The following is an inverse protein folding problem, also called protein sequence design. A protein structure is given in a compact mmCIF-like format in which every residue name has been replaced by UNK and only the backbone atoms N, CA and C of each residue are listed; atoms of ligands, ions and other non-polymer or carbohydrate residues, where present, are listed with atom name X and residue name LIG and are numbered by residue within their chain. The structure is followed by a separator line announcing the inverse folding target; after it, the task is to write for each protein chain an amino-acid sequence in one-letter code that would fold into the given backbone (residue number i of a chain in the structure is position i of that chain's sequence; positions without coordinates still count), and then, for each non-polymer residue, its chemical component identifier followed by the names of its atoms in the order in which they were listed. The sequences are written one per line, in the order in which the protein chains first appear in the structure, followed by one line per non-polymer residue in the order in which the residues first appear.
data_IF_333093755455
#
_entry.id   IF_333093755455
#
_cell.length_a   1.000
_cell.length_b   1.000
_cell.length_c   1.000
_cell.angle_alpha   90.00
_cell.angle_beta   90.00
_cell.angle_gamma   90.00
#
_symmetry.space_group_name_H-M   'P 1'
#
loop_
_entity.id
_entity.type
_entity.pdbx_description
1 polymer ?
#
# COMPACT_ATOMS: atom_id res chain seq x y z
N UNK A 1 -22.30 22.83 -35.62
CA UNK A 1 -22.34 22.01 -35.36
C UNK A 1 -22.29 20.95 -34.45
N UNK A 2 -21.75 20.63 -33.35
CA UNK A 2 -21.97 19.25 -32.41
C UNK A 2 -23.29 19.98 -31.47
N UNK A 3 -23.58 21.21 -31.04
CA UNK A 3 -24.48 21.68 -30.37
C UNK A 3 -25.75 21.62 -30.96
N UNK A 4 -26.06 21.78 -32.43
CA UNK A 4 -26.64 21.44 -33.58
C UNK A 4 -27.21 20.27 -33.58
N UNK A 5 -26.41 19.22 -33.29
CA UNK A 5 -26.44 17.55 -33.68
C UNK A 5 -27.02 17.68 -31.56
N UNK A 6 -27.12 18.24 -31.07
CA UNK A 6 -27.36 17.67 -29.71
C UNK A 6 -26.41 16.53 -29.17
N UNK A 7 -24.85 16.92 -29.89
CA UNK A 7 -24.06 16.20 -29.39
C UNK A 7 -23.45 16.82 -27.90
N UNK A 8 -23.17 16.23 -26.66
CA UNK A 8 -22.24 16.89 -25.97
C UNK A 8 -20.49 16.69 -26.10
N UNK A 9 -19.93 17.54 -26.31
CA UNK A 9 -17.86 17.29 -26.45
C UNK A 9 -17.22 17.82 -24.84
N UNK A 10 -16.22 17.10 -24.81
CA UNK A 10 -15.80 17.11 -24.08
C UNK A 10 -14.28 17.10 -24.46
N UNK A 11 -13.59 18.41 -23.84
CA UNK A 11 -11.93 18.86 -24.54
C UNK A 11 -10.91 18.57 -23.33
N UNK A 12 -9.37 18.22 -23.92
CA UNK A 12 -8.55 18.15 -23.30
C UNK A 12 -8.79 17.36 -21.83
N UNK A 13 -9.38 16.40 -21.69
CA UNK A 13 -9.11 15.15 -21.30
C UNK A 13 -8.09 14.34 -20.99
N UNK A 14 -7.58 14.08 -19.70
CA UNK A 14 -6.08 13.66 -19.38
C UNK A 14 -6.48 12.10 -20.30
N UNK A 15 -5.00 11.81 -21.03
CA UNK A 15 -5.12 10.18 -21.82
C UNK A 15 -5.34 9.26 -21.08
N UNK A 16 -5.32 9.20 -19.64
CA UNK A 16 -5.04 7.97 -18.86
C UNK A 16 -6.96 7.87 -18.56
N UNK A 17 -7.61 8.78 -18.35
CA UNK A 17 -8.68 9.00 -18.08
C UNK A 17 -9.45 8.83 -19.50
N UNK A 18 -9.42 9.30 -20.72
CA UNK A 18 -9.47 8.95 -21.68
C UNK A 18 -9.71 7.46 -21.98
N UNK A 19 -8.38 6.78 -21.61
CA UNK A 19 -8.38 5.07 -22.18
C UNK A 19 -9.17 4.42 -20.92
N UNK A 20 -9.25 5.07 -20.13
CA UNK A 20 -10.27 4.41 -18.84
C UNK A 20 -11.76 4.42 -19.09
N UNK A 21 -11.93 5.81 -19.57
CA UNK A 21 -13.71 5.58 -20.20
C UNK A 21 -14.00 4.74 -21.67
N UNK A 22 -12.67 4.81 -22.63
CA UNK A 22 -12.88 4.33 -23.52
C UNK A 22 -13.31 2.44 -23.06
N UNK A 23 -11.84 2.17 -21.76
CA UNK A 23 -11.79 0.57 -22.04
C UNK A 23 -13.30 0.15 -20.75
N UNK A 24 -13.77 0.77 -20.09
CA UNK A 24 -15.15 0.73 -19.51
C UNK A 24 -16.34 1.21 -20.26
N UNK A 25 -16.70 1.96 -21.70
CA UNK A 25 -17.54 1.91 -22.49
C UNK A 25 -17.53 0.62 -23.40
N UNK A 26 -16.41 0.16 -23.63
CA UNK A 26 -15.87 -0.76 -25.03
C UNK A 26 -15.89 0.22 -26.00
N UNK A 27 -15.54 1.02 -26.34
CA UNK A 27 -14.96 2.25 -27.05
C UNK A 27 -13.58 1.99 -27.00
N UNK A 28 -12.73 2.37 -28.16
CA UNK A 28 -11.34 2.71 -28.60
C UNK A 28 -10.97 3.51 -28.90
N UNK A 29 -9.57 4.57 -28.39
CA UNK A 29 -8.85 5.88 -28.66
C UNK A 29 -8.52 5.64 -30.03
N UNK A 30 -9.61 6.41 -30.66
CA UNK A 30 -8.38 6.81 -32.10
C UNK A 30 -7.72 7.76 -32.27
N UNK A 31 -6.74 7.74 -32.67
CA UNK A 31 -5.74 8.86 -32.78
C UNK A 31 -5.64 9.69 -33.87
N UNK A 32 -6.14 8.94 -34.94
CA UNK A 32 -6.39 9.15 -36.55
C UNK A 32 -7.54 8.80 -36.88
N UNK A 33 -7.89 9.49 -38.00
CA UNK A 33 -9.71 8.95 -38.57
C UNK A 33 -9.36 8.36 -39.82
N UNK A 34 -8.16 8.24 -40.56
CA UNK A 34 -7.72 7.69 -41.63
C UNK A 34 -7.75 6.38 -41.54
N UNK A 35 -8.07 5.22 -42.28
CA UNK A 35 -8.35 4.17 -42.70
C UNK A 35 -7.04 3.75 -43.63
N UNK A 36 -6.43 2.27 -43.29
CA UNK A 36 -5.36 2.12 -44.01
C UNK A 36 -5.30 2.39 -45.46
N UNK A 37 -6.41 2.57 -46.44
CA UNK A 37 -6.61 2.87 -47.24
C UNK A 37 -6.15 4.26 -48.18
N UNK A 38 -6.10 5.22 -46.63
CA UNK A 38 -6.64 6.54 -46.63
C UNK A 38 -7.41 7.22 -46.74
N UNK A 39 -8.61 6.62 -46.97
CA UNK A 39 -9.85 7.62 -46.42
C UNK A 39 -10.25 7.98 -45.30
N UNK A 40 -10.96 9.07 -45.00
CA UNK A 40 -11.23 9.34 -43.60
C UNK A 40 -12.30 8.61 -43.43
N UNK A 41 -12.85 7.45 -42.45
CA UNK A 41 -13.75 6.62 -41.77
C UNK A 41 -13.59 6.51 -40.50
N UNK A 42 -15.18 6.53 -39.82
CA UNK A 42 -15.08 6.11 -38.42
C UNK A 42 -15.40 4.47 -38.28
N UNK A 43 -15.06 3.83 -37.41
CA UNK A 43 -15.27 2.44 -37.41
C UNK A 43 -16.48 2.37 -36.57
N UNK A 44 -17.64 1.99 -36.77
CA UNK A 44 -18.82 1.99 -35.51
C UNK A 44 -18.46 1.19 -34.63
N UNK A 45 -17.52 0.18 -34.59
CA UNK A 45 -17.45 -0.90 -33.78
C UNK A 45 -16.21 -0.48 -32.75
N UNK A 46 -15.71 1.07 -33.16
CA UNK A 46 -14.72 1.76 -32.08
C UNK A 46 -15.51 2.59 -31.10
N UNK A 47 -16.74 2.55 -31.31
CA UNK A 47 -17.34 3.70 -30.29
C UNK A 47 -18.13 3.05 -28.91
N UNK A 48 -18.13 3.82 -27.81
CA UNK A 48 -18.28 2.88 -26.96
C UNK A 48 -20.02 3.47 -26.61
N UNK A 49 -20.74 2.73 -25.49
CA UNK A 49 -21.85 2.78 -24.85
C UNK A 49 -21.87 2.87 -23.44
N UNK A 50 -22.81 4.03 -22.95
CA UNK A 50 -23.09 4.31 -21.08
C UNK A 50 -24.21 4.42 -21.38
N UNK A 51 -25.08 4.00 -19.85
CA UNK A 51 -26.50 4.52 -19.54
C UNK A 51 -26.85 5.75 -19.49
N UNK A 52 -25.94 6.53 -18.89
CA UNK A 52 -25.82 7.74 -18.17
C UNK A 52 -24.64 8.99 -18.88
N UNK A 53 -24.89 9.75 -19.27
CA UNK A 53 -23.71 10.69 -19.22
C UNK A 53 -24.46 12.20 -18.90
N UNK A 54 -23.93 12.68 -18.01
CA UNK A 54 -24.35 13.66 -17.08
C UNK A 54 -23.49 14.89 -16.84
N UNK A 55 -23.66 16.08 -16.67
CA UNK A 55 -22.70 17.21 -16.16
C UNK A 55 -23.13 17.31 -14.67
N UNK A 56 -22.13 16.74 -13.44
CA UNK A 56 -22.77 17.21 -11.95
C UNK A 56 -21.77 18.12 -11.43
N UNK A 57 -22.55 19.10 -10.57
CA UNK A 57 -21.90 20.38 -9.70
C UNK A 57 -20.92 19.57 -8.96
N UNK A 58 -20.15 19.75 -8.42
CA UNK A 58 -19.30 19.41 -7.24
C UNK A 58 -19.11 20.24 -6.79
N UNK A 59 -19.33 20.81 -5.66
CA UNK A 59 -19.10 22.35 -5.10
C UNK A 59 -18.80 23.42 -6.19
N UNK A 60 -17.73 24.16 -6.37
CA UNK A 60 -17.81 24.91 -7.63
C UNK A 60 -17.02 24.61 -8.81
N UNK A 61 -16.86 23.21 -9.15
CA UNK A 61 -15.89 22.46 -10.15
C UNK A 61 -17.82 21.92 -10.90
N UNK A 62 -17.81 22.11 -12.65
CA UNK A 62 -18.31 21.40 -13.06
C UNK A 62 -17.79 19.82 -14.01
N UNK A 63 -18.26 18.97 -12.95
CA UNK A 63 -17.81 17.37 -13.93
C UNK A 63 -18.58 16.43 -14.60
N UNK A 64 -17.67 15.87 -15.61
CA UNK A 64 -18.72 15.00 -16.22
C UNK A 64 -18.86 13.47 -15.74
N UNK A 65 -19.75 13.26 -15.62
CA UNK A 65 -19.96 11.65 -14.92
C UNK A 65 -20.73 10.74 -15.93
N UNK A 66 -19.74 9.68 -15.88
CA UNK A 66 -20.25 8.53 -17.30
C UNK A 66 -20.80 7.07 -16.30
N UNK A 67 -21.61 7.21 -16.55
CA UNK A 67 -22.66 6.03 -15.39
C UNK A 67 -23.26 4.48 -16.21
N UNK A 68 -23.19 3.57 -15.78
CA UNK A 68 -23.54 2.29 -16.22
C UNK A 68 -22.79 1.86 -17.66
N UNK A 69 -21.58 2.39 -17.65
CA UNK A 69 -20.48 1.58 -18.80
C UNK A 69 -20.83 0.09 -19.09
N UNK A 70 -20.74 -0.39 -20.24
CA UNK A 70 -20.88 -1.18 -21.06
C UNK A 70 -20.26 -2.55 -20.40
N UNK A 71 -18.94 -2.21 -19.99
CA UNK A 71 -17.95 -3.07 -18.80
C UNK A 71 -17.85 -2.73 -17.60
N UNK A 72 -18.80 -3.38 -16.76
CA UNK A 72 -18.47 -2.94 -15.24
C UNK A 72 -17.57 -2.67 -14.40
N UNK A 73 -16.04 -3.28 -15.28
CA UNK A 73 -14.49 -2.82 -14.41
C UNK A 73 -14.16 -1.61 -13.99
N UNK A 74 -14.69 -0.68 -14.06
CA UNK A 74 -14.14 0.72 -13.84
C UNK A 74 -15.25 1.25 -12.71
N UNK A 75 -14.89 1.59 -11.61
CA UNK A 75 -15.44 2.65 -10.44
C UNK A 75 -14.52 3.67 -9.92
N UNK A 76 -15.16 5.01 -10.14
CA UNK A 76 -14.64 6.21 -9.46
C UNK A 76 -15.28 6.39 -8.02
N UNK A 77 -14.17 7.04 -7.01
CA UNK A 77 -14.80 7.60 -5.81
C UNK A 77 -14.33 8.69 -6.03
N UNK A 78 -15.33 9.76 -5.17
CA UNK A 78 -15.22 10.95 -5.01
C UNK A 78 -15.18 11.43 -3.74
N UNK A 79 -14.10 11.96 -3.27
CA UNK A 79 -13.29 12.18 -1.80
C UNK A 79 -13.85 13.76 -1.34
N UNK A 80 -14.58 13.76 -0.51
CA UNK A 80 -15.21 15.40 -0.08
C UNK A 80 -14.62 15.41 1.14
N UNK A 81 -13.79 16.42 1.28
CA UNK A 81 -13.05 16.99 2.80
C UNK A 81 -13.49 18.27 3.23
N UNK A 82 -13.35 18.70 4.46
CA UNK A 82 -12.96 20.26 4.44
C UNK A 82 -12.07 20.85 3.92
N UNK A 83 -10.84 20.36 3.60
CA UNK A 83 -9.63 21.71 2.75
C UNK A 83 -8.97 20.20 1.84
N UNK A 84 -8.06 20.96 1.05
CA UNK A 84 -7.15 20.34 0.36
C UNK A 84 -6.51 19.37 1.42
N UNK A 85 -5.65 19.69 2.26
CA UNK A 85 -5.01 19.31 3.04
C UNK A 85 -5.61 17.51 3.37
N UNK A 86 -6.53 17.76 3.76
CA UNK A 86 -6.99 16.32 4.20
C UNK A 86 -7.40 15.80 2.99
N UNK A 87 -8.08 16.26 2.22
CA UNK A 87 -8.21 15.37 0.33
C UNK A 87 -7.19 14.72 0.38
N UNK A 88 -6.24 15.63 0.22
CA UNK A 88 -4.74 15.03 -0.02
C UNK A 88 -4.37 13.67 1.01
N UNK A 89 -4.43 13.54 1.91
CA UNK A 89 -4.44 12.91 2.84
C UNK A 89 -5.42 11.39 2.77
N UNK A 90 -6.40 11.90 2.72
CA UNK A 90 -7.60 10.84 2.55
C UNK A 90 -7.22 10.11 1.27
N UNK A 91 -6.71 10.89 0.40
CA UNK A 91 -6.63 9.83 -0.98
C UNK A 91 -5.64 8.98 -0.65
N UNK A 92 -4.41 9.25 0.01
CA UNK A 92 -3.16 8.87 -0.17
C UNK A 92 -3.87 7.51 1.05
N UNK A 93 -4.32 7.43 1.99
CA UNK A 93 -5.16 6.85 2.90
C UNK A 93 -5.76 5.40 2.32
N UNK A 94 -6.84 6.07 1.33
CA UNK A 94 -7.69 5.42 0.67
C UNK A 94 -6.79 4.54 -0.64
N UNK A 95 -6.25 5.30 -1.19
CA UNK A 95 -4.96 4.32 -2.35
C UNK A 95 -4.28 3.13 -1.36
N UNK A 96 -3.51 3.65 -0.11
CA UNK A 96 -3.06 2.82 0.55
C UNK A 96 -3.63 1.14 0.85
N UNK A 97 -5.30 1.75 1.64
CA UNK A 97 -6.59 0.85 1.74
C UNK A 97 -6.39 -0.43 0.37
N UNK A 98 -6.76 0.23 -0.58
CA UNK A 98 -7.00 -0.62 -1.91
C UNK A 98 -5.84 -1.27 -2.51
N UNK A 99 -4.62 -0.91 -2.16
CA UNK A 99 -3.15 -1.58 -2.74
C UNK A 99 -2.98 -2.51 -1.26
N UNK A 100 -3.40 -2.55 -0.13
CA UNK A 100 -3.43 -3.78 1.09
C UNK A 100 -4.66 -4.50 -0.09
N UNK A 101 -5.94 -4.59 -0.16
CA UNK A 101 -6.68 -5.25 -0.29
C UNK A 101 -6.59 -5.82 -1.72
N UNK A 102 -5.77 -5.09 -2.49
CA UNK A 102 -5.31 -5.95 -3.84
C UNK A 102 -4.26 -7.06 -3.99
N UNK A 103 -3.44 -7.28 -2.69
CA UNK A 103 -2.10 -7.40 -2.32
C UNK A 103 -2.84 -8.91 -1.64
N UNK A 104 -4.01 -9.05 -0.79
CA UNK A 104 -4.81 -9.88 -0.22
C UNK A 104 -5.28 -11.05 -1.70
N UNK A 105 -6.19 -9.90 -2.39
CA UNK A 105 -6.55 -11.22 -3.72
C UNK A 105 -5.37 -11.98 -4.53
N UNK A 106 -4.55 -11.00 -4.44
CA UNK A 106 -3.27 -11.47 -5.68
C UNK A 106 -2.80 -12.39 -4.43
N UNK A 107 -2.29 -12.71 -3.22
CA UNK A 107 -1.78 -13.88 -2.35
C UNK A 107 -2.36 -14.64 -1.90
N UNK A 108 -3.52 -14.54 -1.86
CA UNK A 108 -4.46 -15.31 -0.99
C UNK A 108 -4.46 -15.63 0.19
N UNK A 109 -3.52 -15.24 0.96
CA UNK A 109 -2.61 -15.45 2.45
C UNK A 109 -2.65 -14.04 2.96
N UNK A 110 -2.99 -14.31 4.27
CA UNK A 110 -3.20 -13.16 5.39
C UNK A 110 -2.18 -13.99 6.58
N UNK A 111 -2.02 -12.79 7.55
CA UNK A 111 -1.12 -12.58 8.79
C UNK A 111 -2.21 -11.48 9.85
N UNK A 112 -2.16 -12.08 11.54
CA UNK A 112 -2.35 -11.23 12.53
C UNK A 112 -1.65 -9.72 12.06
N UNK A 113 -2.32 -8.99 12.49
CA UNK A 113 -1.31 -7.66 12.41
C UNK A 113 -1.06 -7.08 13.94
N UNK A 114 -1.01 -6.16 14.02
CA UNK A 114 -0.94 -5.27 15.49
C UNK A 114 0.14 -5.94 16.58
N UNK A 115 1.56 -5.94 15.66
CA UNK A 115 3.00 -6.36 16.59
C UNK A 115 2.49 -7.85 16.68
N UNK A 116 1.64 -9.09 16.16
CA UNK A 116 1.76 -10.73 16.70
C UNK A 116 2.84 -11.27 15.49
N UNK A 117 3.28 -10.90 14.15
CA UNK A 117 3.83 -10.98 13.35
C UNK A 117 5.53 -11.08 14.42
N UNK A 118 5.95 -9.73 14.59
CA UNK A 118 6.64 -9.24 14.67
C UNK A 118 7.22 -10.19 16.21
N UNK A 119 6.57 -10.10 16.99
CA UNK A 119 6.63 -11.08 18.56
C UNK A 119 7.15 -12.41 18.05
N UNK A 120 5.71 -12.89 17.15
CA UNK A 120 6.11 -14.50 16.69
C UNK A 120 7.38 -14.97 16.28
N UNK A 121 8.05 -14.23 15.58
CA UNK A 121 9.03 -14.34 14.60
C UNK A 121 10.09 -13.93 15.82
N UNK A 122 10.27 -13.17 16.81
CA UNK A 122 11.36 -12.70 17.75
C UNK A 122 11.68 -13.87 18.65
N UNK A 123 10.37 -14.67 19.37
CA UNK A 123 10.68 -16.25 20.07
C UNK A 123 11.11 -16.90 19.23
N UNK A 124 10.89 -17.05 18.09
CA UNK A 124 10.94 -18.40 17.01
C UNK A 124 12.33 -18.32 17.16
N UNK A 125 13.36 -17.13 16.80
CA UNK A 125 14.52 -16.85 16.29
C UNK A 125 15.24 -16.79 17.53
N UNK A 126 14.97 -16.52 18.71
CA UNK A 126 15.51 -16.90 19.82
C UNK A 126 15.74 -17.78 20.00
N UNK A 127 14.59 -18.83 19.94
CA UNK A 127 14.47 -20.48 20.25
C UNK A 127 15.33 -21.25 19.17
N UNK A 128 15.49 -20.40 17.84
CA UNK A 128 16.32 -20.96 16.54
C UNK A 128 17.85 -20.60 17.10
N UNK A 129 18.64 -19.66 18.10
CA UNK A 129 19.47 -18.89 18.18
C UNK A 129 20.10 -20.18 18.73
N UNK A 130 19.73 -20.75 19.89
CA UNK A 130 20.21 -21.45 20.85
C UNK A 130 20.68 -22.99 20.22
N UNK A 131 20.34 -23.01 19.07
CA UNK A 131 20.66 -24.16 18.59
C UNK A 131 22.01 -24.25 17.88
N UNK A 132 22.42 -23.25 18.08
CA UNK A 132 23.52 -22.14 17.43
C UNK A 132 24.68 -22.40 18.64
N UNK A 133 25.95 -22.43 18.48
CA UNK A 133 26.98 -22.53 19.78
C UNK A 133 27.63 -21.13 19.30
N UNK A 134 27.40 -20.54 18.29
CA UNK A 134 29.20 -19.71 17.87
C UNK A 134 28.58 -18.35 17.89
N UNK A 135 29.19 -17.36 17.42
CA UNK A 135 29.15 -15.82 17.09
C UNK A 135 27.79 -15.64 16.32
N UNK A 136 26.98 -16.53 15.76
CA UNK A 136 25.92 -16.03 14.91
C UNK A 136 25.09 -16.12 15.83
N UNK A 137 24.73 -16.80 17.04
CA UNK A 137 23.88 -16.88 17.92
C UNK A 137 23.65 -14.95 18.21
N UNK A 138 24.66 -14.51 18.80
CA UNK A 138 24.72 -13.14 19.22
C UNK A 138 23.94 -12.20 18.22
N UNK A 139 24.23 -12.37 16.44
CA UNK A 139 23.74 -11.64 15.67
C UNK A 139 22.40 -12.19 15.50
N UNK A 140 22.10 -13.20 15.69
CA UNK A 140 20.15 -13.76 15.62
C UNK A 140 19.42 -13.16 16.64
N UNK A 141 20.21 -13.16 17.99
CA UNK A 141 19.18 -12.64 19.15
C UNK A 141 19.11 -10.99 19.01
N UNK A 142 20.00 -10.28 18.50
CA UNK A 142 19.91 -8.99 18.33
C UNK A 142 18.88 -8.39 16.95
N UNK A 143 18.64 -9.70 15.89
CA UNK A 143 18.06 -9.71 14.94
C UNK A 143 16.09 -9.99 15.51
N UNK A 144 16.54 -10.46 16.18
CA UNK A 144 15.26 -11.13 17.06
C UNK A 144 14.28 -10.02 17.79
N UNK A 145 15.57 -9.00 18.81
CA UNK A 145 15.05 -7.80 19.16
C UNK A 145 15.04 -6.83 18.69
N UNK A 146 15.38 -6.76 17.57
CA UNK A 146 15.09 -5.36 16.43
C UNK A 146 13.75 -5.01 15.78
N UNK A 147 13.05 -6.75 15.89
CA UNK A 147 11.82 -6.84 15.45
C UNK A 147 10.99 -6.15 16.63
N UNK A 148 11.01 -6.09 17.69
CA UNK A 148 10.32 -5.93 18.68
C UNK A 148 9.99 -4.44 18.54
N UNK A 149 11.04 -3.63 17.90
CA UNK A 149 10.86 -2.25 18.10
C UNK A 149 9.41 -1.85 17.43
N UNK A 150 8.81 -2.64 16.15
CA UNK A 150 7.33 -2.27 15.75
C UNK A 150 6.20 -2.65 17.04
N UNK A 151 6.44 -3.28 17.68
CA UNK A 151 5.17 -3.63 18.78
C UNK A 151 5.39 -2.66 20.06
N UNK A 152 6.74 -2.12 20.06
CA UNK A 152 6.92 -1.22 21.50
C UNK A 152 6.72 0.02 20.59
N UNK A 153 6.85 0.20 19.59
CA UNK A 153 6.27 1.59 19.16
C UNK A 153 5.28 1.77 18.72
N UNK A 154 4.37 0.78 18.50
CA UNK A 154 2.88 1.19 18.54
C UNK A 154 2.35 1.44 19.86
N UNK A 155 2.58 0.68 21.00
CA UNK A 155 2.33 0.74 22.53
C UNK A 155 2.32 2.21 22.67
N UNK A 156 4.00 2.97 22.24
CA UNK A 156 4.79 4.42 22.93
C UNK A 156 3.83 5.01 22.14
N UNK A 157 3.13 4.83 21.06
CA UNK A 157 2.56 5.96 20.17
C UNK A 157 0.91 6.22 20.94
N UNK A 158 0.63 4.91 21.34
CA UNK A 158 -0.36 5.20 21.64
C UNK A 158 -1.02 5.49 23.95
N UNK A 159 0.30 6.06 23.85
CA UNK A 159 0.75 6.12 25.10
C UNK A 159 0.31 4.80 26.76
N UNK A 160 0.52 4.06 26.14
CA UNK A 160 0.53 2.41 26.80
C UNK A 160 1.75 2.59 27.44
N UNK A 161 1.66 1.36 28.57
CA UNK A 161 3.11 0.66 28.99
C UNK A 161 3.35 -0.27 28.44
N UNK A 162 4.35 0.13 26.99
CA UNK A 162 5.34 -0.58 25.87
C UNK A 162 5.91 -2.04 26.84
N UNK A 163 6.35 -1.64 28.12
CA UNK A 163 7.17 -3.25 28.45
C UNK A 163 6.20 -3.86 28.99
N UNK A 164 4.84 -3.49 29.49
CA UNK A 164 3.79 -4.27 30.16
C UNK A 164 3.37 -5.21 29.40
N UNK A 165 3.01 -4.27 28.24
CA UNK A 165 2.34 -5.18 26.53
C UNK A 165 3.01 -5.90 25.72
N UNK A 166 4.21 -5.60 25.89
CA UNK A 166 4.70 -6.55 25.04
C UNK A 166 5.56 -7.41 25.57
N UNK A 167 6.04 -7.08 27.27
CA UNK A 167 5.80 -8.44 27.72
C UNK A 167 4.68 -9.66 27.93
N UNK A 168 4.43 -9.08 28.14
CA UNK A 168 2.80 -10.31 28.20
C UNK A 168 2.73 -10.69 26.83
N UNK A 169 2.63 -10.37 25.63
CA UNK A 169 2.06 -10.50 23.90
C UNK A 169 3.60 -11.67 23.66
N UNK A 170 4.85 -11.52 24.49
CA UNK A 170 5.74 -12.43 24.29
C UNK A 170 5.39 -13.51 25.26
N UNK A 171 5.09 -13.74 26.01
CA UNK A 171 4.56 -14.58 27.05
C UNK A 171 3.46 -15.53 26.28
N UNK A 172 2.61 -15.04 25.63
CA UNK A 172 1.28 -15.67 24.73
C UNK A 172 2.42 -16.01 24.02
N UNK A 173 2.77 -15.35 23.00
CA UNK A 173 3.20 -16.20 21.54
C UNK A 173 4.23 -17.80 22.07
N UNK A 174 5.23 -17.52 23.40
CA UNK A 174 6.25 -18.24 24.17
C UNK A 174 5.36 -19.44 24.25
N UNK A 175 4.01 -19.20 25.01
CA UNK A 175 3.05 -20.47 25.23
C UNK A 175 2.49 -21.30 23.98
N UNK A 176 2.21 -20.58 23.40
CA UNK A 176 1.92 -20.94 21.71
C UNK A 176 2.92 -21.86 21.06
N UNK A 177 4.01 -21.48 21.00
CA UNK A 177 5.38 -21.83 20.15
C UNK A 177 5.69 -23.76 20.85
N UNK A 178 5.39 -23.26 22.42
CA UNK A 178 5.71 -24.85 23.45
C UNK A 178 4.22 -25.61 22.71
N UNK A 179 3.52 -25.44 22.84
CA UNK A 179 2.12 -26.33 22.76
C UNK A 179 2.08 -26.79 21.64
N UNK A 180 1.66 -28.24 21.56
CA UNK A 180 1.38 -28.92 20.47
C UNK A 180 0.58 -28.18 19.13
N UNK A 181 0.01 -28.79 18.22
CA UNK A 181 -0.56 -27.99 17.04
C UNK A 181 -2.25 -27.54 17.50
N UNK A 182 -2.62 -29.22 18.06
CA UNK A 182 -4.48 -29.62 19.04
C UNK A 182 -4.24 -28.99 19.86
N UNK A 183 -3.26 -28.64 20.61
CA UNK A 183 -3.50 -28.04 21.97
C UNK A 183 -3.97 -26.32 22.03
N UNK A 184 -4.99 -26.22 23.39
CA UNK A 184 -5.94 -24.90 23.44
C UNK A 184 -5.16 -23.63 23.34
N UNK A 185 -3.81 -23.80 23.70
CA UNK A 185 -2.60 -22.52 23.64
C UNK A 185 -1.90 -22.59 22.31
N UNK A 186 -2.66 -23.34 21.71
CA UNK A 186 -1.92 -22.90 19.98
C UNK A 186 -2.64 -21.79 19.43
N UNK A 187 -3.96 -20.98 19.70
CA UNK A 187 -4.77 -20.21 19.11
C UNK A 187 -4.10 -18.70 19.99
N UNK A 188 -2.90 -18.74 20.44
CA UNK A 188 -2.61 -17.20 21.16
C UNK A 188 -1.23 -17.38 20.30
N UNK A 189 -0.71 -17.72 19.10
CA UNK A 189 -0.26 -17.15 18.04
C UNK A 189 -1.29 -15.67 17.70
N UNK A 190 -2.30 -16.08 17.83
CA UNK A 190 -3.05 -15.22 16.86
C UNK A 190 -3.47 -13.88 17.70
N UNK A 191 -3.00 -13.86 18.73
CA UNK A 191 -2.89 -12.81 19.62
C UNK A 191 -1.77 -11.29 19.26
N UNK A 192 -2.39 -9.87 18.97
CA UNK A 192 -1.67 -8.56 19.35
C UNK A 192 -2.01 -8.34 20.02
N UNK A 193 -1.64 -6.77 19.72
CA UNK A 193 -2.23 -5.35 20.88
C UNK A 193 -3.35 -4.94 20.49
N UNK A 194 -4.30 -4.55 21.23
CA UNK A 194 -5.37 -3.85 21.20
C UNK A 194 -4.70 -2.30 22.26
N UNK A 195 -4.09 -1.16 21.09
CA UNK A 195 -3.98 -0.04 21.60
C UNK A 195 -6.04 0.70 22.69
N UNK A 196 -7.04 0.42 21.78
CA UNK A 196 -7.52 1.14 22.05
C UNK A 196 -7.96 0.98 24.08
N UNK A 197 -8.09 -0.69 23.82
CA UNK A 197 -8.36 -1.09 25.38
C UNK A 197 -7.12 -1.08 25.92
N UNK A 198 -5.44 -1.12 25.29
CA UNK A 198 -4.46 -1.73 26.39
C UNK A 198 -4.56 -2.95 26.59
N UNK A 199 -4.84 -3.89 26.08
CA UNK A 199 -5.06 -5.38 26.27
C UNK A 199 -4.28 -6.27 25.01
N UNK A 200 -4.30 -7.44 25.39
CA UNK A 200 -4.33 -8.41 24.45
C UNK A 200 -5.21 -8.85 24.03
N UNK A 201 -5.55 -9.16 22.33
CA UNK A 201 -6.74 -9.83 22.10
C UNK A 201 -6.24 -10.83 20.91
N UNK A 202 -7.02 -11.87 20.00
CA UNK A 202 -7.05 -12.46 19.34
C UNK A 202 -7.42 -11.32 17.81
N UNK A 203 -6.41 -11.04 17.23
CA UNK A 203 -6.48 -10.04 16.34
C UNK A 203 -7.18 -10.69 14.91
N UNK A 204 -7.11 -11.97 15.20
CA UNK A 204 -8.08 -12.49 13.52
C UNK A 204 -9.31 -12.33 13.96
N UNK A 205 -9.89 -12.95 15.34
CA UNK A 205 -11.21 -12.03 15.29
C UNK A 205 -11.56 -10.68 15.50
N UNK A 206 -11.06 -10.28 15.74
CA UNK A 206 -11.36 -9.02 15.88
C UNK A 206 -11.00 -8.27 14.25
N UNK A 207 -10.42 -9.06 13.54
CA UNK A 207 -10.81 -8.53 11.82
C UNK A 207 -9.08 -7.68 11.63
N UNK A 208 -8.25 -7.88 12.39
CA UNK A 208 -7.07 -7.02 12.32
C UNK A 208 -6.30 -7.93 11.29
N UNK A 209 -6.12 -7.88 9.99
CA UNK A 209 -5.44 -8.88 9.32
C UNK A 209 -4.55 -7.83 8.16
N UNK A 210 -3.23 -8.51 7.89
CA UNK A 210 -2.53 -7.90 7.42
C UNK A 210 -1.82 -8.81 6.19
N UNK A 211 -1.55 -8.40 4.41
CA UNK A 211 -1.41 -9.41 3.47
C UNK A 211 -0.34 -10.31 3.91
N UNK A 212 0.08 -11.40 3.83
CA UNK A 212 1.58 -12.12 4.14
C UNK A 212 2.53 -11.75 3.59
N UNK A 213 2.20 -11.38 2.12
CA UNK A 213 3.10 -11.15 1.50
C UNK A 213 4.06 -9.62 1.55
N UNK A 214 3.18 -8.58 2.14
CA UNK A 214 3.85 -7.69 2.68
C UNK A 214 4.90 -7.88 3.35
N UNK A 215 4.74 -8.23 5.23
CA UNK A 215 5.43 -8.54 5.66
C UNK A 215 6.84 -9.50 5.29
N UNK A 216 6.75 -10.33 4.06
CA UNK A 216 7.74 -11.17 3.94
C UNK A 216 8.65 -9.98 3.08
N UNK A 217 7.94 -9.25 2.18
CA UNK A 217 8.61 -7.91 1.61
C UNK A 217 9.29 -7.27 2.51
N UNK A 218 8.94 -6.54 4.01
CA UNK A 218 9.03 -5.71 4.36
C UNK A 218 10.77 -6.31 4.87
N UNK A 219 10.52 -7.27 5.02
CA UNK A 219 11.06 -8.07 5.88
C UNK A 219 12.69 -8.09 5.03
N UNK A 220 12.88 -8.26 4.11
CA UNK A 220 13.66 -8.84 3.01
C UNK A 220 14.25 -6.96 2.60
N UNK A 221 13.60 -6.51 2.27
CA UNK A 221 13.97 -5.44 1.68
C UNK A 221 14.47 -4.00 2.53
N UNK A 222 14.56 -4.68 4.50
CA UNK A 222 15.15 -3.76 5.43
C UNK A 222 15.89 -4.36 5.99
N UNK A 223 16.27 -6.09 5.64
CA UNK A 223 17.13 -6.77 5.47
C UNK A 223 18.19 -6.26 5.01
N UNK A 224 18.32 -6.37 3.42
CA UNK A 224 18.72 -5.90 2.31
C UNK A 224 19.59 -4.19 2.32
N UNK A 225 18.96 -3.32 2.79
CA UNK A 225 18.80 -1.65 3.06
C UNK A 225 20.28 -1.96 4.47
N UNK A 226 20.30 -2.49 5.32
CA UNK A 226 20.58 -2.71 6.79
C UNK A 226 21.78 -3.31 6.04
N UNK A 227 21.77 -4.73 5.25
CA UNK A 227 23.23 -5.05 4.75
C UNK A 227 23.93 -4.43 3.80
N UNK A 228 23.34 -3.26 3.04
CA UNK A 228 24.22 -2.54 2.30
C UNK A 228 24.75 -1.16 3.19
N UNK A 229 24.10 -0.71 4.13
CA UNK A 229 24.72 0.19 4.99
C UNK A 229 26.28 -0.41 6.18
N UNK A 230 25.96 -1.94 6.52
CA UNK A 230 27.03 -2.51 6.90
C UNK A 230 28.31 -2.41 6.40
N UNK A 231 28.16 -3.04 5.17
CA UNK A 231 29.42 -2.76 4.51
C UNK A 231 29.99 -2.15 4.03
N UNK A 232 29.58 -0.69 3.95
CA UNK A 232 30.15 0.72 4.04
C UNK A 232 31.32 0.75 5.15
N UNK A 233 32.90 1.00 4.47
CA UNK A 233 33.54 0.39 5.09
C UNK A 233 34.14 2.33 4.96
N UNK A 234 34.37 2.78 4.01
CA UNK A 234 34.74 4.31 4.10
C UNK A 234 33.24 5.05 3.09
N UNK A 235 33.29 6.00 3.25
CA UNK A 235 32.44 6.96 2.93
C UNK A 235 33.21 8.72 2.26
N UNK A 236 33.65 8.45 0.79
CA UNK A 236 34.42 9.43 0.40
C UNK A 236 33.44 10.61 -0.15
N UNK A 237 33.38 11.55 -0.02
CA UNK A 237 32.11 12.65 -0.35
C UNK A 237 33.09 14.31 -1.43
N UNK A 238 32.67 13.60 -2.58
CA UNK A 238 33.59 14.72 -3.13
C UNK A 238 32.78 16.04 -3.30
N UNK A 239 33.64 17.27 -3.17
CA UNK A 239 33.21 18.92 -3.27
C UNK A 239 32.67 19.17 -4.34
N UNK A 240 31.58 19.17 -4.95
CA UNK A 240 31.18 19.63 -6.09
C UNK A 240 31.96 20.83 -6.60
N UNK A 241 32.31 20.77 -8.18
CA UNK A 241 33.34 21.88 -8.96
C UNK A 241 32.21 23.38 -8.58
N UNK A 242 32.93 24.15 -8.19
CA UNK A 242 32.51 25.30 -8.31
C UNK A 242 32.40 25.60 -9.54
N UNK A 243 31.64 25.65 -10.61
CA UNK A 243 31.43 26.03 -11.83
C UNK A 243 31.64 27.63 -11.71
N UNK A 244 33.20 28.20 -12.85
CA UNK A 244 33.61 29.22 -12.80
C UNK A 244 32.41 29.85 -13.71
N UNK A 245 32.33 30.98 -12.93
CA UNK A 245 31.10 32.30 -13.58
C UNK A 245 32.18 32.61 -14.56
N UNK A 246 31.19 32.31 -15.58
CA UNK A 246 31.47 32.62 -17.40
C UNK A 246 31.46 34.07 -17.38
N UNK A 247 32.80 34.45 -17.47
CA UNK A 247 32.77 35.99 -17.67
C UNK A 247 31.80 36.45 -18.78
N UNK A 248 31.27 35.81 -19.75
CA UNK A 248 30.37 36.32 -20.94
C UNK A 248 29.07 35.36 -20.80
N UNK A 249 28.47 35.25 -19.73
CA UNK A 249 27.07 35.60 -19.92
C UNK A 249 25.86 36.91 -19.84
N UNK A 250 26.90 37.54 -19.86
CA UNK A 250 26.09 38.70 -19.97
C UNK A 250 27.10 39.76 -21.05
N UNK A 251 26.26 39.30 -22.38
CA UNK A 251 26.86 40.12 -23.64
C UNK A 251 25.82 40.13 -24.50
#
# INVERSE_FOLDING_TARGET
MFAEAGAVTVTRVPKDDARRIARGCGASVLTTLATLDGDEAVDVGALGSAELVEQVRLSDDDVVVVRGAREQHAATVILRGANDYMLDEMERSFHDSLCAVKRVLESGSVVPGGGAVEVALDIYLESFATTLGSREQLAIVEFANALLSIPKQLAVNAAKDSIELVAKLRAYHAAAQNAAPDAPRSHLKNYGLDLHEGKLRDNVKAGVLEPAMSKIKMLKSATEAAINILRIDDMIKLVPEQQAEDPHAHM
#
